data_IF_986458254942
#
_entry.id   IF_986458254942
#
_cell.length_a   1.000
_cell.length_b   1.000
_cell.length_c   1.000
_cell.angle_alpha   90.00
_cell.angle_beta   90.00
_cell.angle_gamma   90.00
#
_symmetry.space_group_name_H-M   'P 1'
#
loop_
_entity.id
_entity.type
_entity.pdbx_description
1 polymer ?
#
# COMPACT_ATOMS: atom_id res chain seq x y z
N UNK A 1 11.00 -2.84 -1.80
CA UNK A 1 11.48 -3.75 -1.79
C UNK A 1 12.17 -3.85 -0.39
N UNK A 2 13.08 -2.93 0.08
CA UNK A 2 13.38 -2.97 1.69
C UNK A 2 12.57 -3.30 2.47
N UNK A 3 11.19 -2.71 2.98
CA UNK A 3 10.46 -3.38 3.77
C UNK A 3 10.12 -4.90 3.61
N UNK A 4 10.15 -5.72 2.07
CA UNK A 4 9.96 -6.67 1.83
C UNK A 4 11.17 -7.62 2.23
N UNK A 5 12.60 -7.68 1.58
CA UNK A 5 13.59 -8.46 2.12
C UNK A 5 13.51 -8.37 4.32
N UNK A 6 13.55 -6.95 4.93
CA UNK A 6 12.80 -7.11 5.90
C UNK A 6 12.37 -8.08 6.58
N UNK A 7 11.32 -8.05 6.18
CA UNK A 7 9.99 -8.69 6.67
C UNK A 7 10.77 -10.48 6.13
N UNK A 8 11.13 -10.66 5.38
CA UNK A 8 11.37 -11.92 4.71
C UNK A 8 12.24 -12.55 5.70
N UNK A 9 13.54 -11.74 6.12
CA UNK A 9 14.55 -11.80 7.37
C UNK A 9 13.87 -12.46 8.54
N UNK A 10 12.82 -11.74 9.03
CA UNK A 10 12.06 -11.47 10.20
C UNK A 10 11.13 -13.19 10.52
N UNK A 11 11.10 -13.44 9.17
CA UNK A 11 10.09 -14.37 9.22
C UNK A 11 8.42 -14.34 9.40
N UNK A 12 8.67 -13.23 8.76
CA UNK A 12 7.07 -12.69 9.45
C UNK A 12 5.80 -13.07 8.30
N UNK A 13 5.56 -13.96 8.98
CA UNK A 13 3.78 -14.31 8.40
C UNK A 13 3.03 -13.13 7.80
N UNK A 14 2.09 -13.10 7.03
CA UNK A 14 1.28 -12.52 5.88
C UNK A 14 0.14 -11.68 6.62
N UNK A 15 -0.14 -11.86 8.08
CA UNK A 15 -1.12 -10.81 9.44
C UNK A 15 0.10 -10.07 9.46
N UNK A 16 1.19 -10.85 10.35
CA UNK A 16 1.93 -9.26 10.74
C UNK A 16 2.24 -8.65 9.58
N UNK A 17 3.03 -9.04 8.53
CA UNK A 17 3.19 -7.88 7.32
C UNK A 17 2.18 -6.84 7.49
N UNK A 18 0.93 -7.29 7.60
CA UNK A 18 -0.18 -6.24 7.62
C UNK A 18 -0.63 -5.41 8.50
N UNK A 19 -0.23 -6.21 9.81
CA UNK A 19 -0.29 -5.48 11.05
C UNK A 19 1.04 -4.44 11.28
N UNK A 20 2.02 -4.56 10.93
CA UNK A 20 3.18 -3.86 11.02
C UNK A 20 3.37 -2.91 9.70
N UNK A 21 3.17 -3.08 8.85
CA UNK A 21 2.64 -2.36 7.33
C UNK A 21 1.81 -1.32 7.66
N UNK A 22 0.91 -1.34 8.50
CA UNK A 22 -0.22 -0.71 9.29
C UNK A 22 0.61 0.42 10.14
N UNK A 23 0.87 -0.06 10.95
CA UNK A 23 1.92 0.95 12.22
C UNK A 23 2.78 1.87 11.65
N UNK A 24 3.75 1.35 10.19
CA UNK A 24 4.50 2.20 9.91
C UNK A 24 3.63 3.61 8.78
N UNK A 25 2.33 3.15 8.68
CA UNK A 25 1.69 4.25 8.65
C UNK A 25 1.52 5.57 9.31
N UNK A 26 1.51 7.11 8.93
CA UNK A 26 1.72 8.37 9.61
C UNK A 26 -0.01 8.09 10.48
N UNK A 27 -0.11 8.76 11.59
CA UNK A 27 -1.56 9.20 11.83
C UNK A 27 -2.26 9.47 11.02
N UNK A 28 -2.37 10.25 9.78
CA UNK A 28 -3.26 10.35 8.87
C UNK A 28 -3.65 9.44 7.70
N UNK A 29 -2.62 8.71 7.89
CA UNK A 29 -2.93 7.25 6.47
C UNK A 29 -3.06 6.24 7.60
N UNK A 30 -3.27 6.11 8.85
CA UNK A 30 -4.08 5.15 9.84
C UNK A 30 -5.51 5.11 9.84
N UNK A 31 -5.77 6.49 9.68
CA UNK A 31 -7.79 6.86 9.36
C UNK A 31 -7.84 6.08 8.24
N UNK A 32 -7.02 6.74 6.82
CA UNK A 32 -7.65 6.22 5.68
C UNK A 32 -7.47 4.93 5.63
N UNK A 33 -6.40 3.90 6.21
CA UNK A 33 -6.46 2.68 6.26
C UNK A 33 -7.69 1.70 7.19
N UNK A 34 -8.08 2.08 8.21
CA UNK A 34 -9.46 1.74 8.69
C UNK A 34 -10.50 2.36 8.24
N UNK A 35 -10.27 3.52 7.45
CA UNK A 35 -11.77 3.35 6.65
C UNK A 35 -12.01 2.90 5.36
N UNK A 36 -10.84 2.72 4.87
CA UNK A 36 -10.27 1.80 3.76
C UNK A 36 -10.71 -0.04 4.12
N UNK A 37 -10.79 -0.43 5.02
CA UNK A 37 -11.09 -2.20 5.94
C UNK A 37 -12.59 -2.02 5.94
N UNK A 38 -13.20 -0.70 6.50
CA UNK A 38 -14.43 -0.68 6.53
C UNK A 38 -15.28 -0.92 5.23
N UNK A 39 -14.88 -0.18 4.08
CA UNK A 39 -15.59 -0.14 2.82
C UNK A 39 -15.07 -1.76 2.13
N UNK A 40 -14.22 -2.35 2.70
CA UNK A 40 -14.28 -3.55 1.79
C UNK A 40 -14.69 -4.59 2.74
N UNK A 41 -15.44 -3.95 4.04
CA UNK A 41 -16.67 -4.81 4.86
C UNK A 41 -15.51 -6.06 5.41
N UNK A 42 -14.33 -5.86 5.64
CA UNK A 42 -13.35 -6.75 6.33
C UNK A 42 -13.49 -6.59 7.95
N UNK A 43 -14.90 -6.18 8.11
CA UNK A 43 -14.55 -5.96 9.50
C UNK A 43 -14.50 -7.03 10.50
N UNK A 44 -14.61 -8.03 10.28
CA UNK A 44 -13.70 -9.69 10.64
C UNK A 44 -12.98 -10.71 10.29
N UNK A 45 -12.60 -9.69 8.69
CA UNK A 45 -11.47 -10.57 7.54
C UNK A 45 -10.35 -10.29 7.55
N UNK A 46 -9.16 -11.56 8.07
CA UNK A 46 -8.04 -11.34 7.53
C UNK A 46 -7.49 -10.32 6.89
N UNK A 47 -7.16 -9.83 6.66
CA UNK A 47 -6.56 -8.76 5.56
C UNK A 47 -4.99 -9.32 5.64
N UNK A 48 -4.80 -9.74 4.24
CA UNK A 48 -3.31 -10.32 3.65
C UNK A 48 -2.85 -9.15 3.15
N UNK A 49 -1.53 -9.29 3.32
CA UNK A 49 -0.40 -8.24 2.80
C UNK A 49 -0.35 -7.81 1.34
N UNK A 50 -1.12 -8.84 0.54
CA UNK A 50 -0.98 -8.22 -1.30
C UNK A 50 -2.41 -7.75 -1.42
N UNK A 51 -3.16 -7.23 -0.01
CA UNK A 51 -4.63 -6.60 -0.25
C UNK A 51 -4.10 -5.44 0.27
N UNK A 52 -3.55 -5.36 1.13
CA UNK A 52 -3.10 -3.82 1.54
C UNK A 52 -2.24 -2.98 0.76
N UNK A 53 -0.86 -3.77 0.36
CA UNK A 53 -0.06 -3.28 -0.73
C UNK A 53 -1.07 -2.93 -2.19
N UNK A 54 -2.00 -3.14 -2.64
CA UNK A 54 -2.84 -2.81 -3.61
C UNK A 54 -3.66 -1.14 -3.29
N UNK A 55 -4.30 -1.64 -2.01
CA UNK A 55 -5.06 -0.22 -1.33
C UNK A 55 -3.75 0.71 -1.33
N UNK A 56 -3.02 0.59 -0.58
CA UNK A 56 -1.85 1.90 -0.45
C UNK A 56 -1.13 2.27 -1.77
N UNK A 57 -0.75 1.36 -2.61
CA UNK A 57 -0.82 1.99 -4.12
C UNK A 57 -1.72 2.44 -4.83
N UNK A 58 -2.75 2.09 -4.14
CA UNK A 58 -4.02 2.97 -4.96
C UNK A 58 -4.13 4.28 -4.61
N UNK A 59 -4.34 4.33 -3.24
CA UNK A 59 -4.07 6.16 -2.31
C UNK A 59 -3.08 6.55 -2.73
N UNK A 60 -1.63 6.16 -2.39
CA UNK A 60 -0.76 7.14 -2.80
C UNK A 60 0.04 7.24 -4.35
N UNK A 61 -0.27 6.04 -4.78
CA UNK A 61 0.45 6.05 -6.13
C UNK A 61 -0.93 6.09 -7.30
N UNK A 62 -2.06 6.58 -7.25
CA UNK A 62 -3.07 6.79 -8.52
C UNK A 62 -2.44 6.76 -9.58
N UNK A 63 -3.39 6.45 -10.51
CA UNK A 63 -2.77 6.29 -12.24
C UNK A 63 -1.62 7.26 -12.70
N UNK A 64 -2.65 8.56 -12.25
CA UNK A 64 -1.92 9.63 -12.65
C UNK A 64 -0.63 10.04 -12.79
N UNK A 65 -0.05 9.60 -11.39
CA UNK A 65 1.92 9.84 -11.26
C UNK A 65 2.37 8.52 -12.10
N UNK A 66 1.53 7.56 -12.37
CA UNK A 66 2.73 6.88 -13.82
C UNK A 66 2.51 7.27 -15.30
N UNK A 67 0.63 8.01 -15.53
CA UNK A 67 0.42 8.52 -16.02
C UNK A 67 1.57 9.68 -16.36
N UNK A 68 1.71 10.68 -15.47
CA UNK A 68 2.25 11.69 -15.91
C UNK A 68 3.48 11.87 -15.84
N UNK A 69 4.62 10.48 -15.63
CA UNK A 69 5.64 9.89 -15.97
C UNK A 69 5.48 9.89 -17.59
N UNK A 70 4.34 9.57 -17.90
CA UNK A 70 4.67 8.77 -19.38
C UNK A 70 4.35 9.90 -20.08
N UNK A 71 3.26 11.35 -19.55
CA UNK A 71 3.35 12.35 -20.42
C UNK A 71 4.51 13.27 -20.21
N UNK A 72 5.36 13.14 -19.25
CA UNK A 72 6.56 14.09 -19.00
C UNK A 72 7.66 13.07 -19.89
N UNK A 73 7.45 12.07 -20.52
CA UNK A 73 8.43 10.74 -21.36
C UNK A 73 7.68 11.28 -23.03
N UNK A 74 6.83 11.51 -22.92
CA UNK A 74 5.89 12.08 -24.44
C UNK A 74 6.35 12.98 -25.03
N UNK A 75 6.29 14.31 -24.34
CA UNK A 75 6.52 15.56 -24.05
C UNK A 75 8.05 15.93 -24.37
N UNK A 76 8.97 14.96 -23.49
CA UNK A 76 10.60 15.28 -24.09
C UNK A 76 10.79 14.24 -25.11
N UNK A 77 9.97 14.42 -26.57
CA UNK A 77 10.51 15.07 -27.48
C UNK A 77 11.50 16.34 -28.15
N UNK A 78 12.00 15.82 -27.90
CA UNK A 78 13.63 16.99 -28.77
C UNK A 78 13.05 18.00 -29.99
#
# INVERSE_FOLDING_TARGET
>A
EEVEIIFEAMGCSEVNKTTLGTYVLREEDNNWWRNAKLRMGAGGVVIIWETFKREFFRKYFPADVKNKKVVEFMELKQ
#
